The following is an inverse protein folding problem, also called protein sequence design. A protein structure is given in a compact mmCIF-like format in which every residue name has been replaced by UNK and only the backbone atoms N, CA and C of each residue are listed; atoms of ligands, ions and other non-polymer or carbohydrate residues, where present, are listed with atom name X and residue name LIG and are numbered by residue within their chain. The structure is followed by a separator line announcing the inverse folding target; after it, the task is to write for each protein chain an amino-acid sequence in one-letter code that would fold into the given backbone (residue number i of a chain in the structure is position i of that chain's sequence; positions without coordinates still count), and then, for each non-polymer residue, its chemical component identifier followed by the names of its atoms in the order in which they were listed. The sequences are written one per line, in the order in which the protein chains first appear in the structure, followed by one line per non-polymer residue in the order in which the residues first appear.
data_IF_627100571088
#
_entry.id   IF_627100571088
#
_cell.length_a   1.000
_cell.length_b   1.000
_cell.length_c   1.000
_cell.angle_alpha   90.00
_cell.angle_beta   90.00
_cell.angle_gamma   90.00
#
_symmetry.space_group_name_H-M   'P 1'
#
loop_
_entity.id
_entity.type
_entity.pdbx_description
1 polymer ?
#
# COMPACT_ATOMS: atom_id res chain seq x y z
N UNK A 1 -16.46 -1.38 7.72
CA UNK A 1 -16.27 -2.18 6.81
C UNK A 1 -14.83 -3.04 6.52
N UNK A 2 -15.09 -4.46 6.87
CA UNK A 2 -14.18 -5.48 6.89
C UNK A 2 -12.69 -5.34 6.11
N UNK A 3 -12.95 -4.96 4.70
CA UNK A 3 -11.92 -4.28 3.98
C UNK A 3 -11.33 -3.40 4.03
N UNK A 4 -11.19 -2.79 5.19
CA UNK A 4 -10.22 -1.79 5.65
C UNK A 4 -8.99 -2.68 6.23
N UNK A 5 -9.56 -3.94 7.16
CA UNK A 5 -8.33 -4.73 7.33
C UNK A 5 -6.94 -5.25 7.23
N UNK A 6 -7.42 -5.93 5.49
CA UNK A 6 -6.23 -6.11 4.78
C UNK A 6 -5.45 -4.66 4.61
N UNK A 7 -6.13 -3.57 3.67
CA UNK A 7 -5.27 -2.24 3.78
C UNK A 7 -4.73 -1.51 4.79
N UNK A 8 -4.67 -1.59 6.26
CA UNK A 8 -4.38 -1.04 7.15
C UNK A 8 -3.20 -2.08 7.33
N UNK A 9 -2.83 -3.37 7.64
CA UNK A 9 -2.41 -4.15 7.82
C UNK A 9 -1.41 -3.96 6.62
N UNK A 10 -1.41 -4.10 5.04
CA UNK A 10 -0.54 -4.01 3.83
C UNK A 10 0.16 -2.65 3.85
N UNK A 11 -0.64 -1.66 4.83
CA UNK A 11 0.18 0.05 5.04
C UNK A 11 1.08 -0.20 6.48
N UNK A 12 0.92 -0.77 7.47
CA UNK A 12 1.93 -0.88 8.67
C UNK A 12 2.92 -1.61 7.90
N UNK A 13 3.17 -2.89 6.97
CA UNK A 13 4.00 -3.62 7.12
C UNK A 13 4.88 -3.17 6.01
N UNK A 14 4.15 -2.14 5.22
CA UNK A 14 4.96 -1.05 3.64
C UNK A 14 5.59 -0.32 5.00
N UNK A 15 4.85 0.20 5.95
CA UNK A 15 6.11 1.55 6.60
C UNK A 15 7.35 1.20 7.28
N UNK A 16 6.94 -0.48 7.73
CA UNK A 16 7.99 -0.99 8.78
C UNK A 16 9.13 -1.60 7.82
N UNK A 17 8.56 -2.72 6.64
CA UNK A 17 9.65 -3.17 5.77
C UNK A 17 10.05 -2.97 4.50
N UNK A 18 9.46 -1.59 3.78
CA UNK A 18 9.63 -0.82 2.92
C UNK A 18 9.42 -1.81 1.48
N UNK A 19 9.21 -3.22 1.41
CA UNK A 19 8.67 -3.54 0.28
C UNK A 19 7.66 -3.60 0.43
N UNK A 20 6.96 -2.92 -0.80
CA UNK A 20 5.65 -3.78 -1.43
C UNK A 20 4.96 -4.87 -1.58
N UNK A 21 5.87 -5.54 -2.64
CA UNK A 21 5.39 -7.02 -2.26
C UNK A 21 5.07 -7.84 -1.50
N UNK A 22 6.21 -7.64 -0.08
CA UNK A 22 6.33 -8.51 0.88
C UNK A 22 4.89 -8.05 1.82
N UNK A 23 5.11 -6.43 1.75
CA UNK A 23 3.71 -5.85 2.46
C UNK A 23 2.65 -6.19 2.34
N UNK A 24 2.11 -6.50 0.90
CA UNK A 24 1.08 -7.22 -0.02
C UNK A 24 0.89 -8.55 0.35
N UNK A 25 2.28 -9.36 0.14
CA UNK A 25 1.27 -10.78 0.00
C UNK A 25 1.73 -11.14 1.64
N UNK A 26 2.05 -10.71 2.59
CA UNK A 26 2.12 -11.03 4.08
C UNK A 26 0.43 -10.33 4.38
N UNK A 27 -0.13 -9.28 4.10
CA UNK A 27 -1.12 -8.68 4.38
C UNK A 27 -2.26 -9.54 3.86
N UNK A 28 -1.92 -10.55 2.75
CA UNK A 28 -2.96 -11.43 2.02
C UNK A 28 -2.84 -12.62 2.82
N UNK A 29 -1.97 -12.79 3.26
CA UNK A 29 -1.58 -13.66 3.96
C UNK A 29 -2.49 -14.25 5.76
N UNK A 30 -2.41 -13.32 5.97
CA UNK A 30 -2.90 -12.53 7.37
C UNK A 30 -4.15 -12.58 7.08
N UNK A 31 -4.76 -12.34 6.25
CA UNK A 31 -6.11 -11.32 5.89
C UNK A 31 -7.57 -12.65 5.33
N UNK A 32 -6.58 -13.47 4.36
CA UNK A 32 -7.47 -14.35 3.81
C UNK A 32 -8.25 -15.26 4.22
N UNK A 33 -8.32 -15.95 5.89
CA UNK A 33 -9.30 -16.97 5.96
C UNK A 33 -10.65 -15.60 6.86
N UNK A 34 -10.30 -14.22 6.96
CA UNK A 34 -10.55 -13.65 7.54
C UNK A 34 -11.43 -13.03 6.29
N UNK A 35 -11.01 -12.40 5.40
CA UNK A 35 -12.02 -12.07 4.18
C UNK A 35 -12.98 -13.32 3.63
N UNK A 36 -12.33 -14.64 3.49
CA UNK A 36 -13.00 -15.64 3.35
C UNK A 36 -14.34 -16.04 4.02
N UNK A 37 -13.96 -15.81 5.34
CA UNK A 37 -15.28 -16.06 6.18
C UNK A 37 -16.39 -14.78 6.55
N UNK A 38 -15.82 -13.75 5.71
CA UNK A 38 -17.09 -12.59 5.65
C UNK A 38 -17.51 -12.17 4.86
N UNK A 39 -17.47 -13.38 3.80
CA UNK A 39 -18.57 -12.83 2.52
C UNK A 39 -18.29 -11.87 1.40
N UNK A 40 -17.10 -11.34 1.64
CA UNK A 40 -16.59 -10.01 0.80
C UNK A 40 -15.70 -11.09 0.21
N UNK A 41 -15.71 -10.45 -1.15
CA UNK A 41 -15.36 -10.76 -2.04
C UNK A 41 -13.84 -10.58 -2.16
N UNK A 42 -13.18 -12.38 -2.43
CA UNK A 42 -11.94 -11.76 -2.46
C UNK A 42 -10.82 -11.04 -2.84
N UNK A 43 -11.04 -10.94 -3.83
CA UNK A 43 -10.73 -10.41 -5.02
C UNK A 43 -10.77 -8.23 -4.43
N UNK A 44 -11.50 -8.32 -3.82
CA UNK A 44 -11.75 -6.76 -3.30
C UNK A 44 -10.73 -6.90 -2.53
N UNK A 45 -10.34 -8.17 -1.19
CA UNK A 45 -9.59 -7.90 -0.29
C UNK A 45 -7.91 -7.89 -0.92
N UNK A 46 -7.68 -9.04 -1.90
CA UNK A 46 -6.50 -8.76 -2.47
C UNK A 46 -5.96 -6.97 -2.83
N UNK A 47 -7.37 -6.56 -3.51
CA UNK A 47 -6.41 -4.82 -4.42
C UNK A 47 -7.04 -4.29 -2.96
N UNK A 48 -7.04 -4.38 -2.04
CA UNK A 48 -6.87 -3.51 -0.58
C UNK A 48 -5.36 -3.91 0.24
N UNK A 49 -5.21 -5.37 -0.20
CA UNK A 49 -3.93 -5.36 0.50
C UNK A 49 -2.73 -4.56 -0.94
N UNK A 50 -2.94 -4.52 -1.88
CA UNK A 50 -2.38 -3.96 -3.25
C UNK A 50 -2.07 -2.63 -2.63
N UNK A 51 -3.44 -1.83 -2.88
CA UNK A 51 -3.30 -0.05 -2.34
C UNK A 51 -3.14 -0.34 -1.05
N UNK A 52 -2.88 -0.78 -0.02
CA UNK A 52 -2.24 -0.57 1.17
C UNK A 52 -0.72 -0.92 1.18
N UNK A 53 -0.34 -1.42 0.36
CA UNK A 53 1.35 -1.62 -0.16
C UNK A 53 2.10 -0.71 -0.74
N UNK A 54 1.47 0.56 -0.85
CA UNK A 54 1.99 1.75 -1.70
C UNK A 54 2.14 2.63 -0.73
N UNK A 55 1.26 2.42 0.95
CA UNK A 55 1.90 3.82 1.75
C UNK A 55 3.45 4.30 1.84
N UNK A 56 3.51 5.45 1.63
CA UNK A 56 4.71 6.30 2.42
C UNK A 56 5.83 5.33 1.86
N UNK A 57 6.28 5.50 0.64
CA UNK A 57 7.78 4.79 0.36
C UNK A 57 9.01 5.93 0.93
N UNK A 58 9.71 5.59 1.76
CA UNK A 58 11.04 6.22 2.18
C UNK A 58 12.26 4.99 1.82
N UNK A 59 13.46 5.80 2.92
CA UNK A 59 14.61 4.91 2.93
C UNK A 59 15.00 3.32 2.81
N UNK A 60 13.53 2.79 3.35
CA UNK A 60 13.51 1.36 3.26
C UNK A 60 13.23 1.00 2.51
N UNK A 61 12.70 1.60 0.76
CA UNK A 61 12.29 1.49 -0.04
C UNK A 61 13.14 1.30 -1.13
N UNK A 62 13.33 0.32 -1.92
CA UNK A 62 14.36 0.26 -3.05
C UNK A 62 13.68 1.57 -4.03
N UNK A 63 12.88 1.41 -4.34
CA UNK A 63 12.08 1.82 -5.25
C UNK A 63 12.30 3.72 -4.94
N UNK A 64 12.25 3.86 -3.63
CA UNK A 64 12.27 5.43 -3.79
C UNK A 64 13.82 5.95 -3.98
N UNK A 65 15.35 4.70 -3.77
CA UNK A 65 16.51 5.21 -4.53
C UNK A 65 16.33 5.47 -5.79
N UNK A 66 15.71 4.37 -6.77
CA UNK A 66 15.78 4.50 -8.15
C UNK A 66 15.28 5.63 -8.68
N UNK A 67 13.91 6.17 -8.28
CA UNK A 67 13.63 6.97 -8.76
C UNK A 67 14.46 8.48 -8.23
N UNK A 68 14.48 8.50 -7.08
CA UNK A 68 15.73 9.83 -7.03
C UNK A 68 16.92 9.74 -7.71
N UNK A 69 17.51 9.06 -7.74
CA UNK A 69 18.85 8.44 -8.21
C UNK A 69 18.91 8.63 -10.01
N UNK A 70 18.00 8.15 -10.47
CA UNK A 70 17.47 8.51 -11.41
C UNK A 70 16.82 10.00 -11.84
N UNK A 71 16.16 10.93 -11.40
CA UNK A 71 16.20 11.92 -11.20
C UNK A 71 17.48 12.80 -10.91
N UNK A 72 18.64 12.58 -10.06
CA UNK A 72 19.35 13.26 -9.99
C UNK A 72 19.47 14.23 -9.17
N UNK A 73 18.26 13.80 -8.09
CA UNK A 73 18.11 14.59 -6.53
C UNK A 73 19.13 14.03 -5.82
N UNK A 74 19.84 14.82 -5.09
CA UNK A 74 20.75 14.64 -3.94
C UNK A 74 20.41 15.23 -2.10
N UNK A 75 19.05 15.83 -2.46
CA UNK A 75 18.82 16.60 -1.21
C UNK A 75 17.28 16.21 -0.30
N UNK A 76 18.09 15.41 0.49
CA UNK A 76 17.20 14.08 1.34
C UNK A 76 15.26 14.82 1.75
N UNK A 77 15.12 15.97 1.61
CA UNK A 77 13.76 16.54 1.70
C UNK A 77 13.36 16.43 0.82
N UNK A 78 14.11 16.78 -1.05
CA UNK A 78 13.13 16.52 -1.95
C UNK A 78 13.29 15.14 -2.39
N UNK A 79 13.93 14.07 -2.04
CA UNK A 79 13.42 13.00 -2.01
C UNK A 79 12.21 12.49 -1.23
N UNK A 80 12.07 12.62 -0.06
CA UNK A 80 11.33 12.08 0.27
C UNK A 80 9.63 12.96 -0.23
N UNK A 81 9.99 14.29 -0.55
CA UNK A 81 9.32 14.86 -1.40
C UNK A 81 8.60 14.72 -2.75
N UNK A 82 9.53 13.75 -3.19
CA UNK A 82 9.31 13.10 -5.02
C UNK A 82 8.75 11.68 -5.04
N UNK A 83 9.32 10.74 -3.71
CA UNK A 83 8.61 9.70 -3.94
C UNK A 83 7.81 9.02 -2.32
N UNK A 84 7.88 10.06 -1.15
CA UNK A 84 7.34 9.73 -0.28
C UNK A 84 6.10 9.84 -0.36
N UNK A 85 5.81 11.51 -0.51
CA UNK A 85 4.46 12.47 -0.89
C UNK A 85 3.68 11.76 -2.00
N UNK A 86 4.36 11.21 -3.10
CA UNK A 86 3.59 10.86 -4.44
C UNK A 86 3.20 9.22 -3.99
N UNK A 87 3.97 8.53 -3.19
CA UNK A 87 3.63 6.95 -3.39
C UNK A 87 2.20 7.40 -2.18
N UNK A 88 2.21 8.17 -1.24
CA UNK A 88 1.21 8.16 -0.05
C UNK A 88 0.14 8.90 -1.10
N UNK A 89 -0.01 9.65 -2.19
CA UNK A 89 -0.95 9.95 -3.08
C UNK A 89 -2.23 9.10 -3.72
N UNK A 90 -0.82 8.14 -4.23
CA UNK A 90 -1.55 7.23 -5.00
C UNK A 90 -1.78 6.18 -4.19
N UNK A 91 -1.59 5.89 -2.73
CA UNK A 91 -2.16 5.09 -1.51
C UNK A 91 -3.45 6.03 -0.77
N UNK A 92 -3.74 7.34 -1.22
CA UNK A 92 -4.94 7.83 -0.55
C UNK A 92 -5.94 7.75 -1.79
N UNK A 93 -5.85 7.61 -3.04
CA UNK A 93 -6.64 7.44 -3.89
C UNK A 93 -6.92 5.87 -3.73
N UNK A 94 -6.03 5.35 -4.06
CA UNK A 94 -6.43 3.61 -4.15
C UNK A 94 -7.75 3.58 -2.82
N UNK A 95 -7.05 4.11 -1.67
CA UNK A 95 -8.06 3.71 -0.65
C UNK A 95 -9.71 4.43 -0.68
N UNK A 96 -9.50 5.33 -1.24
CA UNK A 96 -11.36 5.93 -2.14
C UNK A 96 -11.93 5.19 -2.82
N UNK A 97 -11.01 4.48 -3.95
CA UNK A 97 -11.11 3.37 -5.12
C UNK A 97 -11.54 2.26 -4.48
N UNK A 98 -10.95 1.75 -2.95
CA UNK A 98 -11.47 0.46 -2.36
C UNK A 98 -12.87 0.64 -1.87
N UNK A 99 -13.04 1.67 -1.03
CA UNK A 99 -14.05 2.05 -0.19
C UNK A 99 -15.43 1.99 -1.54
N UNK A 100 -15.43 2.90 -2.52
CA UNK A 100 -16.09 3.14 -3.38
C UNK A 100 -16.39 1.57 -3.66
N UNK A 101 -15.60 0.62 -4.56
CA UNK A 101 -15.86 -0.62 -4.63
C UNK A 101 -16.55 -1.69 -3.80
N UNK A 102 -16.30 -1.19 -2.58
CA UNK A 102 -16.85 -2.36 -1.51
C UNK A 102 -18.49 -1.74 -1.28
N UNK A 103 -19.05 -0.96 -2.02
CA UNK A 103 -20.36 -0.48 -2.24
C UNK A 103 -21.01 -1.35 -2.76
N UNK A 104 -20.39 -1.86 -4.28
CA UNK A 104 -21.12 -1.63 -5.21
C UNK A 104 -20.61 -3.49 -5.17
N UNK A 105 -19.85 -4.17 -4.33
CA UNK A 105 -18.93 -5.78 -4.36
C UNK A 105 -19.39 -5.78 -2.94
#
# INVERSE_FOLDING_TARGET
PIIILPLLIATAMRFIQGSGTVAMTTAASITAPIIAASGVSPILGAVACCVGSLFFGYFNDSYFWVVNRTLGVSEAKDQLTIWSVTSTVAWAVGVVEVLILNIFM
#
